data_IF_946388999287
#
_entry.id   IF_946388999287
#
_cell.length_a   1.000
_cell.length_b   1.000
_cell.length_c   1.000
_cell.angle_alpha   90.00
_cell.angle_beta   90.00
_cell.angle_gamma   90.00
#
_symmetry.space_group_name_H-M   'P 1'
#
loop_
_entity.id
_entity.type
_entity.pdbx_description
1 polymer ?
#
# COMPACT_ATOMS: atom_id res chain seq x y z
N UNK A 1 -12.36 27.36 -7.86
CA UNK A 1 -12.13 27.51 -6.54
C UNK A 1 -10.76 26.85 -5.91
N UNK A 2 -9.44 27.42 -5.95
CA UNK A 2 -8.38 27.43 -5.39
C UNK A 2 -8.50 28.56 -4.05
N UNK A 3 -8.40 28.41 -2.65
CA UNK A 3 -9.21 29.42 -2.19
C UNK A 3 -7.70 30.65 -1.76
N UNK A 4 -8.62 31.76 -1.52
CA UNK A 4 -7.28 32.90 -1.15
C UNK A 4 -6.94 32.46 0.07
N UNK A 5 -5.60 32.03 0.49
CA UNK A 5 -5.06 31.57 1.43
C UNK A 5 -3.83 32.57 1.58
N UNK A 6 -3.38 33.80 2.42
CA UNK A 6 -2.35 34.59 2.44
C UNK A 6 -1.28 33.56 2.16
N UNK A 7 -0.50 33.84 0.98
CA UNK A 7 0.63 33.58 0.19
C UNK A 7 2.05 33.89 1.40
N UNK A 8 2.85 32.73 2.04
CA UNK A 8 4.20 32.81 2.54
C UNK A 8 4.59 32.71 1.43
N UNK A 9 6.32 33.31 1.82
CA UNK A 9 7.45 33.38 0.78
C UNK A 9 7.97 31.83 -0.10
N UNK A 10 7.15 30.84 1.13
CA UNK A 10 7.63 29.34 -0.12
C UNK A 10 6.50 29.44 -1.34
N UNK A 11 5.18 29.36 -0.61
CA UNK A 11 3.87 29.35 -1.98
C UNK A 11 4.36 30.66 -3.10
N UNK A 12 4.86 31.70 -3.09
CA UNK A 12 4.87 32.62 -3.60
C UNK A 12 6.49 32.25 -4.60
N UNK A 13 7.58 31.56 -4.01
CA UNK A 13 8.88 30.66 -4.56
C UNK A 13 8.25 29.60 -5.72
N UNK A 14 7.50 29.24 -5.15
CA UNK A 14 7.11 27.68 -5.31
C UNK A 14 5.94 27.83 -6.81
N UNK A 15 5.37 29.22 -6.72
CA UNK A 15 4.23 29.57 -8.12
C UNK A 15 5.36 30.37 -8.79
N UNK A 16 6.74 30.76 -8.56
CA UNK A 16 7.14 31.96 -9.40
C UNK A 16 8.25 30.49 -10.32
N UNK A 17 8.67 29.74 -9.53
CA UNK A 17 9.32 28.36 -10.05
C UNK A 17 8.39 27.33 -10.80
N UNK A 18 7.28 26.95 -10.47
CA UNK A 18 6.15 26.15 -11.88
C UNK A 18 6.19 27.20 -13.06
N UNK A 19 5.80 28.48 -12.68
CA UNK A 19 6.53 29.39 -13.97
C UNK A 19 7.31 29.36 -15.08
N UNK A 20 8.51 28.72 -14.42
CA UNK A 20 9.53 28.45 -15.01
C UNK A 20 9.60 27.36 -16.44
N UNK A 21 8.59 26.58 -16.06
CA UNK A 21 8.06 25.78 -16.91
C UNK A 21 7.83 26.33 -18.63
N UNK A 22 8.89 26.23 -19.46
CA UNK A 22 8.11 26.53 -20.69
C UNK A 22 8.20 25.57 -21.41
N UNK A 23 8.15 24.23 -21.33
CA UNK A 23 7.02 23.26 -22.19
C UNK A 23 6.23 22.12 -21.54
N UNK A 24 4.72 21.72 -21.83
CA UNK A 24 4.74 20.78 -21.49
C UNK A 24 4.38 19.69 -22.60
N UNK A 25 4.24 18.11 -22.18
CA UNK A 25 3.88 17.40 -22.83
C UNK A 25 3.07 16.45 -22.35
N UNK A 26 2.25 16.66 -23.28
CA UNK A 26 0.87 15.49 -23.14
C UNK A 26 0.82 14.12 -23.88
N UNK A 27 0.72 13.46 -22.77
CA UNK A 27 0.33 11.98 -23.12
C UNK A 27 -0.81 11.20 -23.59
N UNK A 28 -1.24 10.75 -24.48
CA UNK A 28 -2.16 10.56 -25.56
C UNK A 28 -2.80 9.19 -25.57
N UNK A 29 -1.83 7.98 -24.96
CA UNK A 29 -1.71 6.80 -25.50
C UNK A 29 -2.30 5.76 -23.73
N UNK A 30 -3.81 5.59 -23.88
CA UNK A 30 -3.51 4.51 -22.45
C UNK A 30 -2.80 2.97 -22.67
N UNK A 31 -1.77 2.90 -21.57
CA UNK A 31 -1.03 1.66 -21.59
C UNK A 31 -2.13 0.57 -20.53
N UNK A 32 -2.46 0.96 -19.49
CA UNK A 32 -2.74 -0.23 -18.83
C UNK A 32 -4.22 -0.77 -19.38
N UNK A 33 -4.99 -0.53 -19.91
CA UNK A 33 -6.31 -0.94 -20.58
C UNK A 33 -5.94 -0.78 -22.33
N UNK A 34 -4.40 -1.17 -22.46
CA UNK A 34 -3.90 -1.24 -24.00
C UNK A 34 -4.89 -2.21 -25.31
N UNK A 35 -5.21 -3.36 -24.26
CA UNK A 35 -6.11 -4.12 -25.52
C UNK A 35 -7.11 -3.83 -26.63
N UNK A 36 -7.73 -4.41 -27.62
CA UNK A 36 -8.31 -4.33 -28.53
C UNK A 36 -9.65 -4.61 -28.65
N UNK A 37 -10.07 -5.38 -27.85
CA UNK A 37 -11.42 -6.18 -27.25
C UNK A 37 -12.56 -4.93 -27.84
N UNK A 38 -13.52 -4.81 -27.80
CA UNK A 38 -14.82 -4.42 -27.73
C UNK A 38 -15.07 -3.81 -26.26
N UNK A 39 -14.84 -4.83 -25.50
CA UNK A 39 -15.09 -4.28 -23.94
C UNK A 39 -14.03 -3.32 -23.60
N UNK A 40 -12.64 -3.97 -24.10
CA UNK A 40 -11.28 -3.00 -23.03
C UNK A 40 -11.56 -1.67 -24.11
N UNK A 41 -12.34 -1.30 -25.06
CA UNK A 41 -12.06 0.13 -25.83
C UNK A 41 -13.23 0.77 -24.92
N UNK A 42 -14.60 0.10 -25.03
CA UNK A 42 -15.92 0.72 -24.02
C UNK A 42 -15.23 0.92 -22.83
N UNK A 43 -14.80 0.54 -22.07
CA UNK A 43 -14.26 0.46 -21.08
C UNK A 43 -13.49 1.83 -20.77
N UNK A 44 -12.07 2.18 -22.04
CA UNK A 44 -11.16 2.51 -21.96
C UNK A 44 -11.86 4.19 -21.65
N UNK A 45 -13.24 4.53 -22.96
CA UNK A 45 -13.80 5.40 -23.00
C UNK A 45 -14.91 5.78 -22.16
N UNK A 46 -15.19 5.05 -21.55
CA UNK A 46 -16.28 5.08 -20.20
C UNK A 46 -14.98 6.00 -19.09
N UNK A 47 -13.59 5.40 -19.06
CA UNK A 47 -12.74 6.10 -18.07
C UNK A 47 -12.37 7.72 -18.57
N UNK A 48 -12.01 8.33 -19.94
CA UNK A 48 -11.84 8.90 -20.53
C UNK A 48 -13.34 10.18 -20.25
N UNK A 49 -14.21 9.66 -20.52
CA UNK A 49 -16.02 10.52 -20.22
C UNK A 49 -15.47 10.97 -18.62
N UNK A 50 -15.67 9.93 -17.83
CA UNK A 50 -15.55 10.39 -16.32
C UNK A 50 -14.64 11.07 -15.51
N UNK A 51 -12.93 11.14 -16.40
CA UNK A 51 -11.78 12.21 -16.30
C UNK A 51 -12.84 13.67 -16.17
N UNK A 52 -13.26 13.63 -17.32
CA UNK A 52 -13.36 15.18 -17.75
C UNK A 52 -14.98 15.72 -17.33
N UNK A 53 -15.69 14.53 -16.22
CA UNK A 53 -17.14 14.96 -15.89
C UNK A 53 -17.99 14.78 -17.54
N UNK A 54 -17.70 13.87 -17.95
CA UNK A 54 -19.01 13.71 -19.09
C UNK A 54 -19.42 11.97 -19.57
N UNK A 55 -19.66 12.19 -18.09
CA UNK A 55 -19.85 10.56 -17.62
C UNK A 55 -21.67 10.74 -18.52
N UNK A 56 -21.97 9.16 -19.32
CA UNK A 56 -23.42 9.40 -19.49
C UNK A 56 -24.16 7.98 -18.68
N UNK A 57 -25.84 7.93 -18.84
CA UNK A 57 -26.39 7.26 -18.44
C UNK A 57 -25.65 5.69 -19.20
N UNK A 58 -25.65 5.73 -20.07
CA UNK A 58 -24.88 4.13 -20.29
C UNK A 58 -23.62 3.98 -19.90
N UNK A 59 -22.87 4.56 -19.58
CA UNK A 59 -21.73 4.14 -18.40
C UNK A 59 -21.98 3.88 -17.39
N UNK A 60 -22.84 4.96 -16.86
CA UNK A 60 -23.60 3.72 -15.62
C UNK A 60 -23.79 2.63 -15.68
N UNK A 61 -25.03 2.36 -16.22
CA UNK A 61 -26.15 1.25 -17.19
C UNK A 61 -24.76 0.11 -17.21
N UNK A 62 -23.36 0.46 -17.73
CA UNK A 62 -22.07 -0.91 -17.75
C UNK A 62 -21.69 -0.94 -16.52
N UNK A 63 -21.00 -0.23 -15.99
CA UNK A 63 -20.13 -0.10 -14.61
C UNK A 63 -21.42 -0.77 -13.63
N UNK A 64 -23.15 -0.47 -13.52
CA UNK A 64 -23.41 -1.22 -12.40
C UNK A 64 -23.82 -2.67 -12.56
N UNK A 65 -23.33 -3.50 -13.58
CA UNK A 65 -23.40 -4.86 -14.27
C UNK A 65 -21.53 -5.17 -13.47
N UNK A 66 -20.73 -4.05 -12.96
CA UNK A 66 -19.85 -4.77 -11.95
C UNK A 66 -19.82 -4.70 -10.58
N UNK A 67 -20.86 -4.20 -10.06
CA UNK A 67 -21.42 -4.48 -8.97
C UNK A 67 -21.70 -5.88 -8.77
N UNK A 68 -21.02 -5.98 -7.32
CA UNK A 68 -20.86 -7.43 -6.61
C UNK A 68 -22.05 -8.41 -6.73
N UNK A 69 -23.12 -7.72 -6.60
CA UNK A 69 -24.65 -8.53 -6.27
C UNK A 69 -24.72 -8.62 -7.67
N UNK A 70 -24.90 -7.97 -8.87
CA UNK A 70 -24.91 -8.62 -10.24
C UNK A 70 -23.78 -9.30 -10.98
N UNK A 71 -22.68 -9.79 -10.21
CA UNK A 71 -21.71 -10.84 -10.30
C UNK A 71 -22.24 -12.35 -10.00
N UNK A 72 -21.91 -12.93 -10.93
CA UNK A 72 -21.90 -14.57 -10.58
C UNK A 72 -21.16 -14.91 -9.58
N UNK A 73 -21.41 -16.25 -8.97
CA UNK A 73 -20.42 -16.46 -8.16
C UNK A 73 -18.95 -16.87 -8.52
N UNK A 74 -18.57 -17.43 -9.56
CA UNK A 74 -17.64 -17.63 -10.55
C UNK A 74 -17.10 -16.48 -10.89
N UNK A 75 -17.22 -15.41 -11.21
CA UNK A 75 -16.53 -13.95 -10.92
C UNK A 75 -16.06 -13.70 -9.83
N UNK A 76 -17.22 -13.66 -9.06
CA UNK A 76 -16.33 -12.90 -7.56
C UNK A 76 -15.50 -13.65 -7.28
N UNK A 77 -15.57 -15.14 -7.31
CA UNK A 77 -14.28 -16.03 -6.77
C UNK A 77 -13.30 -15.71 -7.69
N UNK A 78 -13.19 -15.10 -9.06
CA UNK A 78 -12.00 -14.61 -9.60
C UNK A 78 -11.57 -13.66 -9.11
N UNK A 79 -12.01 -12.64 -7.75
CA UNK A 79 -11.50 -11.88 -7.79
C UNK A 79 -11.30 -11.69 -5.76
N UNK A 80 -11.31 -12.98 -5.30
CA UNK A 80 -11.27 -13.14 -3.74
C UNK A 80 -9.89 -12.64 -3.48
N UNK A 81 -9.07 -12.91 -3.87
CA UNK A 81 -7.33 -12.40 -3.65
C UNK A 81 -7.41 -10.68 -4.31
N UNK A 82 -8.41 -10.23 -4.93
CA UNK A 82 -8.02 -8.75 -5.28
C UNK A 82 -7.74 -7.81 -4.36
N UNK A 83 -6.93 -7.11 -4.55
CA UNK A 83 -6.72 -5.45 -3.56
C UNK A 83 -8.12 -4.91 -3.44
N UNK A 84 -8.87 -4.41 -2.38
CA UNK A 84 -9.95 -3.37 -2.34
C UNK A 84 -9.17 -2.28 -2.24
N UNK A 85 -9.86 -1.17 -2.86
CA UNK A 85 -9.73 0.70 -2.86
C UNK A 85 -11.09 1.00 -1.88
N UNK A 86 -10.37 1.58 -1.01
CA UNK A 86 -11.34 2.18 -0.11
C UNK A 86 -11.59 3.75 0.30
N UNK A 87 -12.17 4.45 0.65
CA UNK A 87 -12.02 5.99 0.88
C UNK A 87 -11.39 6.27 2.16
N UNK A 88 -11.77 5.18 3.15
CA UNK A 88 -11.03 5.50 4.43
C UNK A 88 -10.72 4.32 5.24
N UNK A 89 -9.48 5.03 5.88
CA UNK A 89 -8.77 4.37 6.39
C UNK A 89 -9.59 2.93 7.66
N UNK A 90 -10.37 3.66 8.33
CA UNK A 90 -11.13 2.53 8.80
C UNK A 90 -11.72 1.29 8.27
N UNK A 91 -12.04 1.82 6.87
CA UNK A 91 -13.01 0.61 5.98
C UNK A 91 -11.60 -0.01 5.64
N UNK A 92 -10.47 0.45 5.23
CA UNK A 92 -9.65 -0.37 4.92
C UNK A 92 -8.73 -1.03 5.88
N UNK A 93 -9.06 -0.56 7.40
CA UNK A 93 -8.31 -1.51 8.53
C UNK A 93 -9.86 -2.87 8.80
N UNK A 94 -10.86 -1.93 8.48
CA UNK A 94 -11.85 -3.46 9.03
C UNK A 94 -11.63 -4.61 8.04
N UNK A 95 -11.91 -4.17 6.78
CA UNK A 95 -11.61 -5.42 5.16
C UNK A 95 -9.94 -6.35 5.79
N UNK A 96 -8.99 -5.17 6.10
CA UNK A 96 -7.63 -6.41 6.23
C UNK A 96 -7.75 -7.11 7.51
N UNK A 97 -8.72 -6.65 8.53
CA UNK A 97 -9.13 -7.35 10.07
C UNK A 97 -9.61 -8.50 9.45
N UNK A 98 -10.78 -8.61 9.05
CA UNK A 98 -11.29 -9.54 8.31
C UNK A 98 -10.41 -10.21 7.49
N UNK A 99 -9.95 -9.92 6.78
CA UNK A 99 -8.83 -10.93 5.50
C UNK A 99 -7.76 -11.54 6.61
N UNK A 100 -7.76 -11.10 7.72
CA UNK A 100 -6.40 -11.49 8.32
C UNK A 100 -7.61 -12.85 9.16
N UNK A 101 -8.53 -12.23 9.73
CA UNK A 101 -9.00 -13.39 10.52
C UNK A 101 -9.66 -14.63 9.40
N UNK A 102 -9.81 -14.53 7.93
CA UNK A 102 -10.51 -15.41 7.43
C UNK A 102 -8.92 -16.48 7.34
N UNK A 103 -7.98 -15.65 7.04
CA UNK A 103 -6.80 -17.24 7.32
C UNK A 103 -7.04 -18.25 7.92
N UNK A 104 -7.41 -17.82 9.41
CA UNK A 104 -7.86 -18.58 10.50
C UNK A 104 -6.30 -19.66 10.93
N UNK A 105 -5.56 -18.61 11.12
CA UNK A 105 -4.48 -19.31 11.33
C UNK A 105 -3.80 -18.14 13.04
N UNK A 106 -2.55 -18.41 13.68
CA UNK A 106 -2.42 -17.29 15.04
C UNK A 106 -2.07 -16.12 14.13
N UNK A 107 -2.33 -15.26 14.96
CA UNK A 107 -1.81 -13.72 14.25
C UNK A 107 -1.03 -12.94 15.24
N UNK A 108 0.66 -12.42 15.26
CA UNK A 108 1.08 -11.96 15.37
C UNK A 108 0.96 -10.78 15.46
N UNK A 109 1.03 -10.33 16.93
CA UNK A 109 1.02 -8.47 17.21
C UNK A 109 2.24 -8.37 17.33
N UNK A 110 2.30 -7.56 16.89
CA UNK A 110 4.40 -7.27 17.12
C UNK A 110 4.05 -5.50 16.90
N UNK A 111 4.57 -5.36 18.32
CA UNK A 111 4.90 -3.87 19.10
C UNK A 111 6.22 -3.29 18.39
N UNK A 112 5.98 -1.61 18.07
CA UNK A 112 7.44 -1.35 17.92
C UNK A 112 8.31 -0.87 19.02
N UNK A 113 9.57 -0.77 19.19
CA UNK A 113 10.43 -0.11 20.03
C UNK A 113 10.28 1.34 20.05
N UNK A 114 10.07 2.24 20.84
CA UNK A 114 10.27 3.36 20.65
C UNK A 114 11.58 4.22 21.41
N UNK A 115 12.09 5.30 21.24
CA UNK A 115 12.90 6.14 21.92
C UNK A 115 12.35 7.09 21.95
N UNK A 116 12.95 8.49 23.28
CA UNK A 116 12.17 9.90 22.68
C UNK A 116 10.68 9.61 23.72
N UNK A 117 10.75 8.42 25.10
CA UNK A 117 9.34 8.59 25.84
C UNK A 117 7.81 8.96 25.23
N UNK A 118 7.33 9.70 26.28
CA UNK A 118 5.99 9.20 26.00
C UNK A 118 5.14 10.28 24.36
N UNK A 119 6.12 10.76 23.78
CA UNK A 119 6.05 11.64 22.35
C UNK A 119 6.45 10.47 21.53
N UNK A 120 7.47 9.72 21.48
CA UNK A 120 7.59 8.54 20.07
C UNK A 120 6.17 7.84 20.87
N UNK A 121 6.13 7.23 21.55
CA UNK A 121 4.85 5.90 21.69
C UNK A 121 3.38 6.77 21.16
N UNK A 122 3.68 7.74 21.37
CA UNK A 122 1.92 8.41 20.73
C UNK A 122 1.87 9.07 19.26
N UNK A 123 3.04 9.32 18.87
CA UNK A 123 3.08 10.05 17.26
C UNK A 123 2.52 8.68 16.59
N UNK A 124 1.96 9.45 15.67
CA UNK A 124 0.88 8.70 14.48
C UNK A 124 1.99 8.31 13.30
N UNK A 125 1.61 7.57 12.59
CA UNK A 125 2.36 6.73 11.19
C UNK A 125 3.05 8.01 10.70
N UNK A 126 2.34 9.30 9.60
CA UNK A 126 2.74 10.47 9.39
C UNK A 126 3.98 10.62 9.93
N UNK A 127 4.34 11.34 11.25
CA UNK A 127 5.16 11.63 12.19
C UNK A 127 6.09 10.36 12.13
N UNK A 128 6.30 9.22 12.38
CA UNK A 128 7.04 8.05 12.45
C UNK A 128 7.28 7.95 10.65
N UNK A 129 7.17 8.06 9.65
CA UNK A 129 7.62 8.46 8.49
C UNK A 129 7.20 6.81 7.88
N UNK A 130 5.73 6.48 8.08
CA UNK A 130 4.93 5.96 7.74
C UNK A 130 5.11 4.33 8.92
N UNK A 131 5.79 4.15 9.85
CA UNK A 131 6.02 3.32 11.03
C UNK A 131 4.24 3.02 12.04
N UNK A 132 3.87 2.20 11.88
CA UNK A 132 2.65 2.05 12.42
C UNK A 132 3.24 1.27 14.02
N UNK A 133 3.34 1.59 15.16
CA UNK A 133 3.34 1.75 16.22
C UNK A 133 3.04 0.07 16.71
N UNK A 134 1.51 -0.07 16.16
CA UNK A 134 1.74 -1.72 16.29
C UNK A 134 1.21 -2.34 14.76
N UNK A 135 1.79 -3.26 14.53
CA UNK A 135 1.27 -4.38 13.58
C UNK A 135 0.96 -5.79 13.35
N UNK A 136 0.03 -6.39 12.75
CA UNK A 136 -0.71 -7.39 13.50
C UNK A 136 -0.47 -8.60 11.39
N UNK A 137 0.39 -9.09 11.98
CA UNK A 137 1.00 -10.39 10.77
C UNK A 137 0.12 -11.81 11.29
N UNK A 138 -0.11 -12.50 10.18
CA UNK A 138 -0.10 -13.89 10.02
C UNK A 138 0.54 -14.67 8.81
N UNK A 139 0.75 -15.82 9.09
CA UNK A 139 1.55 -16.46 8.02
C UNK A 139 0.04 -16.85 6.61
N UNK A 140 0.28 -16.52 5.77
CA UNK A 140 -0.19 -16.59 4.34
C UNK A 140 -0.82 -14.85 4.40
N UNK A 141 -1.27 -13.76 4.99
CA UNK A 141 -0.88 -12.90 5.20
C UNK A 141 -0.26 -11.63 3.63
N UNK A 142 -0.94 -11.39 3.19
CA UNK A 142 -0.79 -10.36 1.59
C UNK A 142 -0.42 -8.94 2.34
N UNK A 143 0.78 -8.51 2.33
CA UNK A 143 1.67 -7.58 2.62
C UNK A 143 2.03 -6.68 1.95
N UNK A 144 2.05 -5.25 1.77
CA UNK A 144 2.84 -4.18 0.71
C UNK A 144 4.26 -4.01 1.76
N UNK A 145 5.45 -3.51 0.78
CA UNK A 145 6.59 -3.41 1.24
C UNK A 145 6.16 -2.06 1.16
N UNK A 146 6.60 -0.57 2.37
CA UNK A 146 6.71 0.23 2.24
C UNK A 146 7.48 1.62 2.16
N UNK A 147 8.63 0.93 1.90
CA UNK A 147 10.09 1.55 2.33
C UNK A 147 10.74 0.64 0.87
N UNK A 148 11.95 2.13 0.04
CA UNK A 148 12.63 1.61 -0.54
C UNK A 148 13.82 0.56 -0.16
N UNK A 149 14.23 -0.81 -0.06
CA UNK A 149 15.26 -1.63 0.38
C UNK A 149 15.90 -2.19 -0.70
N UNK A 150 15.83 -2.28 -1.75
CA UNK A 150 16.60 -2.81 -2.81
C UNK A 150 16.02 -2.65 -4.38
N UNK A 151 16.00 -1.57 -4.60
CA UNK A 151 15.11 -1.12 -6.39
C UNK A 151 15.25 -1.90 -7.08
N UNK A 152 17.11 -2.43 -7.62
CA UNK A 152 17.43 -2.94 -8.83
C UNK A 152 16.43 -4.05 -8.96
N UNK A 153 16.66 -4.98 -7.69
CA UNK A 153 15.70 -6.12 -7.38
C UNK A 153 14.20 -6.26 -7.42
N UNK A 154 13.50 -5.44 -7.57
CA UNK A 154 12.43 -4.86 -7.30
C UNK A 154 11.41 -5.01 -5.61
N UNK A 155 12.48 -4.69 -4.51
CA UNK A 155 12.30 -4.50 -3.78
C UNK A 155 11.85 -2.77 -3.08
N UNK A 156 11.01 -2.46 -3.01
CA UNK A 156 10.45 -0.77 -3.82
C UNK A 156 8.98 -0.52 -2.68
N UNK A 157 8.69 0.48 -2.41
CA UNK A 157 7.66 1.16 -1.72
C UNK A 157 6.59 0.42 -2.68
N UNK A 158 5.61 -0.19 -2.35
CA UNK A 158 4.43 -0.62 -2.92
C UNK A 158 4.58 -1.86 -3.75
N UNK A 159 5.98 -2.66 -3.56
CA UNK A 159 6.28 -4.42 -3.46
C UNK A 159 5.36 -5.07 -3.09
N UNK A 160 4.57 -6.11 -3.51
CA UNK A 160 3.37 -6.75 -2.74
C UNK A 160 4.25 -8.36 -2.46
N UNK A 161 3.58 -8.86 -1.59
CA UNK A 161 4.36 -10.16 -1.18
C UNK A 161 3.13 -10.74 -0.01
N UNK A 162 3.79 -12.23 0.05
CA UNK A 162 2.91 -13.23 0.94
C UNK A 162 3.41 -13.29 2.19
N UNK A 163 3.22 -13.08 3.80
CA UNK A 163 4.17 -13.75 4.52
C UNK A 163 4.39 -15.05 4.62
N UNK A 164 5.58 -15.94 4.69
CA UNK A 164 5.77 -17.22 4.83
C UNK A 164 6.20 -17.57 6.14
N UNK A 165 7.01 -17.12 6.75
CA UNK A 165 7.10 -17.15 8.56
C UNK A 165 7.27 -15.73 9.34
N UNK A 166 7.50 -16.09 10.59
CA UNK A 166 7.54 -14.83 11.37
C UNK A 166 8.94 -15.19 12.31
N UNK A 167 10.17 -14.29 12.28
CA UNK A 167 11.21 -15.43 12.74
C UNK A 167 11.69 -14.62 14.21
N UNK A 168 11.28 -15.09 15.27
CA UNK A 168 11.55 -14.02 16.38
C UNK A 168 12.88 -15.01 16.93
N UNK A 169 13.38 -14.39 17.89
CA UNK A 169 14.88 -14.97 18.82
C UNK A 169 13.74 -15.39 19.88
N UNK A 170 15.20 -17.49 19.54
CA UNK A 170 15.11 -17.95 20.59
C UNK A 170 14.20 -16.99 21.96
N UNK A 171 13.44 -18.10 22.74
CA UNK A 171 12.02 -17.36 23.70
C UNK A 171 12.21 -16.52 23.74
N UNK A 172 11.34 -15.94 22.62
CA UNK A 172 10.64 -14.38 22.54
C UNK A 172 9.44 -15.06 20.98
N UNK A 173 8.79 -14.25 21.41
CA UNK A 173 7.60 -14.26 20.64
C UNK A 173 6.58 -13.12 20.66
N UNK A 174 5.55 -12.67 19.88
CA UNK A 174 4.35 -11.55 19.94
C UNK A 174 4.05 -11.69 21.69
N UNK A 175 4.13 -10.23 22.02
CA UNK A 175 4.22 -8.40 21.16
C UNK A 175 5.69 -8.46 20.72
N UNK A 176 7.10 -9.04 20.76
CA UNK A 176 8.04 -8.42 20.77
C UNK A 176 8.49 -8.02 19.23
N UNK A 177 9.43 -7.40 19.01
CA UNK A 177 9.67 -7.03 17.53
C UNK A 177 10.38 -8.70 16.96
N UNK A 178 10.15 -8.98 16.10
CA UNK A 178 10.66 -10.13 14.82
C UNK A 178 12.37 -9.68 14.67
N UNK A 179 13.22 -10.85 14.51
CA UNK A 179 14.54 -11.16 14.03
C UNK A 179 14.02 -10.55 12.35
N UNK A 180 13.21 -10.97 11.60
CA UNK A 180 12.85 -10.58 10.29
C UNK A 180 11.65 -11.83 10.03
N UNK A 181 10.55 -10.67 9.14
CA UNK A 181 9.36 -11.40 8.60
C UNK A 181 9.85 -12.10 7.11
N UNK A 182 9.63 -13.49 7.07
CA UNK A 182 10.09 -14.00 5.27
C UNK A 182 9.09 -13.56 4.71
N UNK A 183 9.20 -13.08 3.31
CA UNK A 183 8.19 -13.08 2.67
C UNK A 183 8.50 -13.22 1.21
N UNK A 184 7.70 -13.72 0.37
CA UNK A 184 7.58 -14.55 -0.84
C UNK A 184 6.92 -13.18 -1.87
N UNK A 185 7.80 -12.25 -2.47
CA UNK A 185 7.28 -10.70 -3.36
C UNK A 185 6.82 -11.40 -4.60
N UNK A 186 5.69 -10.71 -5.02
CA UNK A 186 5.46 -11.22 -6.50
C UNK A 186 6.35 -11.29 -7.56
N UNK A 187 7.36 -10.50 -7.63
CA UNK A 187 7.77 -9.73 -8.84
C UNK A 187 9.40 -9.47 -8.47
N UNK A 188 9.45 -10.15 -7.26
CA UNK A 188 11.14 -10.30 -6.45
C UNK A 188 12.29 -11.06 -7.60
N UNK A 189 13.23 -10.69 -8.29
CA UNK A 189 14.05 -11.09 -8.83
C UNK A 189 15.41 -11.04 -8.40
N UNK A 190 15.83 -11.02 -6.79
CA UNK A 190 17.09 -10.91 -6.58
C UNK A 190 17.05 -12.41 -5.76
N UNK A 191 18.60 -12.52 -5.00
CA UNK A 191 18.50 -13.80 -4.27
C UNK A 191 17.37 -14.16 -2.90
N UNK A 192 17.19 -15.17 -2.89
CA UNK A 192 16.21 -15.50 -1.92
C UNK A 192 17.09 -16.67 -1.16
N UNK A 193 16.74 -17.01 0.10
CA UNK A 193 16.43 -18.17 0.53
C UNK A 193 15.17 -18.82 0.74
N UNK A 194 15.52 -20.24 1.02
CA UNK A 194 14.64 -21.42 1.12
C UNK A 194 13.70 -21.45 2.39
N UNK A 195 12.65 -21.54 2.87
CA UNK A 195 12.01 -21.39 3.93
C UNK A 195 12.03 -23.32 4.24
N UNK A 196 11.78 -23.52 5.32
CA UNK A 196 11.40 -25.04 5.77
C UNK A 196 11.03 -25.62 4.86
N UNK A 197 9.41 -25.01 3.88
CA UNK A 197 8.40 -25.88 3.57
C UNK A 197 9.07 -25.56 1.46
N UNK A 198 10.27 -25.13 1.50
CA UNK A 198 10.97 -25.05 0.06
C UNK A 198 10.42 -23.85 -0.87
N UNK A 199 10.36 -23.05 -0.08
CA UNK A 199 9.53 -21.37 -1.03
C UNK A 199 10.60 -20.72 -1.03
N UNK A 200 10.84 -20.49 -1.71
CA UNK A 200 11.71 -18.46 -2.19
C UNK A 200 11.31 -17.40 -0.94
N UNK A 201 11.94 -16.90 -0.42
CA UNK A 201 11.79 -15.97 0.48
C UNK A 201 12.85 -15.09 0.87
N UNK A 202 12.37 -13.90 1.14
CA UNK A 202 12.68 -12.73 1.34
C UNK A 202 13.52 -12.10 2.71
N UNK A 203 13.90 -12.43 3.67
CA UNK A 203 14.23 -11.50 5.27
C UNK A 203 13.99 -10.28 4.95
N UNK A 204 12.84 -9.65 5.38
CA UNK A 204 12.70 -8.92 5.75
C UNK A 204 12.72 -8.05 7.37
N UNK A 205 14.32 -7.29 8.06
CA UNK A 205 14.29 -6.97 9.04
C UNK A 205 13.51 -5.66 9.31
N UNK A 206 13.38 -5.92 10.63
CA UNK A 206 12.71 -3.93 11.07
C UNK A 206 13.58 -2.88 10.91
N UNK A 207 12.89 -1.66 10.54
CA UNK A 207 13.64 -0.53 9.97
C UNK A 207 13.31 0.07 11.47
N UNK A 208 14.12 1.63 11.57
CA UNK A 208 14.44 2.26 12.41
C UNK A 208 13.73 3.49 11.91
N UNK A 209 13.01 4.39 11.94
CA UNK A 209 12.78 5.49 11.66
C UNK A 209 13.17 6.95 12.96
N UNK A 210 13.65 7.89 12.61
CA UNK A 210 13.66 9.03 13.33
C UNK A 210 13.63 10.17 12.99
N UNK A 211 12.98 11.03 13.91
CA UNK A 211 12.48 12.68 13.92
C UNK A 211 12.80 13.41 15.20
N UNK A 212 12.75 14.72 14.70
CA UNK A 212 12.99 15.59 15.91
C UNK A 212 11.82 15.70 16.37
N UNK A 213 11.58 15.36 18.02
CA UNK A 213 10.43 15.95 18.95
C UNK A 213 10.60 17.13 20.16
N UNK A 214 9.91 17.46 20.68
CA UNK A 214 9.63 19.02 21.46
C UNK A 214 10.52 18.28 22.81
N UNK A 215 10.58 16.89 22.89
CA UNK A 215 11.22 16.55 23.97
C UNK A 215 12.95 16.31 23.45
N UNK A 216 13.47 16.30 22.44
CA UNK A 216 14.64 15.26 21.88
C UNK A 216 14.13 14.44 20.34
N UNK A 217 15.71 13.63 20.27
CA UNK A 217 15.54 13.12 19.07
C UNK A 217 14.77 11.76 19.40
N UNK A 218 13.78 11.56 18.46
CA UNK A 218 12.36 10.28 18.63
C UNK A 218 13.07 9.16 17.79
N UNK A 219 12.66 7.80 18.10
CA UNK A 219 12.85 6.96 17.05
C UNK A 219 11.66 5.75 16.93
#
# INVERSE_FOLDING_TARGET
>A
MYASTKRDELSDSGFAAYKQFKEAYKLNVVQRQSGNSKEQQDFRNILLRMRNGESTIDDWRTLVTRFEDNLSVAERNRFSGAMFILTKWADVNAVNIDQLRSLNVPVAKIQAIHTGGNEAKKADSDTAHGLEAQLLLARGSRVMLTANLWTETGLVNGSMGTVKDILFKEDQGPPSLPIAVLVSFDSYKGPTITSLEGERVVPIAPIRRTWDGKSGVCS
#
